data_IF_859898328406
#
_entry.id   IF_859898328406
#
_cell.length_a   1.000
_cell.length_b   1.000
_cell.length_c   1.000
_cell.angle_alpha   90.00
_cell.angle_beta   90.00
_cell.angle_gamma   90.00
#
_symmetry.space_group_name_H-M   'P 1'
#
loop_
_entity.id
_entity.type
_entity.pdbx_description
1 polymer ?
#
# COMPACT_ATOMS: atom_id res chain seq x y z
N UNK A 1 15.57 -5.79 10.35
CA UNK A 1 16.61 -5.80 9.79
C UNK A 1 16.91 -4.46 10.08
N UNK A 2 18.36 -4.63 10.73
CA UNK A 2 19.32 -3.00 10.76
C UNK A 2 19.94 -2.18 9.68
N UNK A 3 20.63 -3.35 8.80
CA UNK A 3 21.06 -2.41 7.92
C UNK A 3 21.70 -3.70 6.66
N UNK A 4 21.62 -3.25 5.31
CA UNK A 4 21.60 -4.11 4.43
C UNK A 4 22.97 -3.83 3.42
N UNK A 5 23.86 -4.87 3.32
CA UNK A 5 24.69 -4.68 2.26
C UNK A 5 24.46 -5.35 1.04
N UNK A 6 25.08 -4.47 -0.11
CA UNK A 6 24.89 -5.11 -1.83
C UNK A 6 26.40 -4.73 -1.81
N UNK A 7 26.75 -6.06 -3.24
CA UNK A 7 28.12 -5.42 -3.60
C UNK A 7 27.06 -5.31 -5.29
N UNK A 8 28.37 -4.30 -5.51
CA UNK A 8 27.71 -3.06 -7.12
C UNK A 8 28.42 -4.44 -8.20
N UNK A 9 27.47 -4.75 -9.58
CA UNK A 9 28.10 -5.60 -10.19
C UNK A 9 28.14 -4.36 -11.58
N UNK A 10 27.84 -3.10 -11.81
CA UNK A 10 27.64 -2.19 -12.22
C UNK A 10 28.78 -1.71 -13.14
N UNK A 11 29.22 -2.16 -14.26
CA UNK A 11 30.79 -1.25 -14.43
C UNK A 11 31.50 -0.82 -14.28
N UNK A 12 31.96 0.41 -13.66
CA UNK A 12 33.15 1.13 -12.82
C UNK A 12 33.04 0.74 -11.53
N UNK A 13 31.63 0.53 -10.72
CA UNK A 13 31.73 0.37 -9.64
C UNK A 13 31.65 -1.39 -9.18
N UNK A 14 31.62 -2.25 -10.44
CA UNK A 14 31.82 -3.42 -9.73
C UNK A 14 32.70 -3.84 -9.07
N UNK A 15 32.05 -4.70 -7.76
CA UNK A 15 33.21 -5.23 -6.74
C UNK A 15 32.99 -4.13 -5.39
N UNK A 16 32.48 -2.69 -5.84
CA UNK A 16 32.32 -2.05 -4.65
C UNK A 16 31.10 -2.26 -4.00
N UNK A 17 31.79 -2.90 -2.45
CA UNK A 17 30.23 -2.71 -1.36
C UNK A 17 29.68 -1.50 -1.19
N UNK A 18 28.19 -1.06 -0.82
CA UNK A 18 27.32 -0.43 -0.28
C UNK A 18 26.12 -1.16 0.87
N UNK A 19 26.82 -0.50 2.10
CA UNK A 19 25.91 -0.80 3.40
C UNK A 19 24.65 0.33 3.32
N UNK A 20 23.95 0.12 3.14
CA UNK A 20 22.22 0.79 3.98
C UNK A 20 22.39 0.24 5.17
N UNK A 21 22.44 1.65 6.18
CA UNK A 21 21.87 1.32 7.37
C UNK A 21 20.41 1.79 7.89
N UNK A 22 19.57 1.52 8.24
CA UNK A 22 17.99 1.95 8.48
C UNK A 22 18.15 2.50 9.86
N UNK A 23 17.40 3.15 9.94
CA UNK A 23 16.81 4.04 11.22
C UNK A 23 16.26 2.96 12.35
N UNK A 24 16.74 3.25 13.62
CA UNK A 24 16.47 2.56 14.89
C UNK A 24 15.08 2.91 15.33
N UNK A 25 14.59 3.60 14.83
CA UNK A 25 13.11 4.22 14.99
C UNK A 25 12.28 3.11 14.29
N UNK A 26 12.35 3.06 13.43
CA UNK A 26 11.52 1.85 12.50
C UNK A 26 11.57 0.67 12.14
N UNK A 27 10.95 -0.64 12.42
CA UNK A 27 11.16 -1.68 12.50
C UNK A 27 11.28 -2.01 10.56
N UNK A 28 12.68 -2.38 10.01
CA UNK A 28 12.04 -3.24 8.58
C UNK A 28 11.96 -5.04 9.12
N UNK A 29 11.46 -5.08 8.08
CA UNK A 29 10.88 -6.37 7.83
C UNK A 29 12.01 -7.22 6.89
N UNK A 30 12.07 -8.30 7.19
CA UNK A 30 13.36 -8.86 6.26
C UNK A 30 12.61 -9.50 5.34
N UNK A 31 13.74 -10.45 4.27
CA UNK A 31 12.89 -11.11 3.79
C UNK A 31 11.94 -12.06 3.60
N UNK A 32 12.42 -13.18 4.60
CA UNK A 32 11.78 -14.46 5.12
C UNK A 32 10.66 -13.96 5.96
N UNK A 33 10.35 -13.24 6.61
CA UNK A 33 9.60 -12.34 7.01
C UNK A 33 7.94 -12.31 6.11
N UNK A 34 9.13 -11.64 4.69
CA UNK A 34 8.21 -11.19 3.99
C UNK A 34 7.29 -12.40 2.94
N UNK A 35 8.09 -13.21 2.85
CA UNK A 35 7.45 -14.65 2.45
C UNK A 35 6.78 -14.97 3.42
N UNK A 36 6.90 -15.23 4.70
CA UNK A 36 5.58 -15.57 5.54
C UNK A 36 4.28 -14.70 5.41
N UNK A 37 4.94 -13.18 5.26
CA UNK A 37 3.76 -12.88 5.29
C UNK A 37 2.80 -12.97 3.80
N UNK A 38 3.21 -13.35 2.61
CA UNK A 38 3.20 -13.43 1.56
C UNK A 38 2.54 -14.90 1.39
N UNK A 39 2.59 -15.55 2.19
CA UNK A 39 1.83 -17.36 2.27
C UNK A 39 1.27 -17.22 2.87
N UNK A 40 0.59 -15.96 3.81
CA UNK A 40 -0.31 -16.34 4.93
C UNK A 40 -1.25 -15.29 4.38
N UNK A 41 -0.91 -14.27 3.25
CA UNK A 41 -2.19 -13.43 2.13
C UNK A 41 -3.27 -14.09 1.66
N UNK A 42 -4.09 -14.51 2.44
CA UNK A 42 -5.47 -15.13 1.56
C UNK A 42 -6.14 -15.11 0.11
N UNK A 43 -6.01 -14.17 -0.63
CA UNK A 43 -6.33 -13.91 -1.95
C UNK A 43 -4.82 -14.51 -2.73
N UNK A 44 -3.56 -14.39 -2.51
CA UNK A 44 -2.34 -15.18 -3.03
C UNK A 44 -2.43 -16.83 -2.61
N UNK A 45 -2.60 -16.88 -1.85
CA UNK A 45 -2.57 -18.74 -1.32
C UNK A 45 -3.52 -19.29 -1.86
N UNK A 46 -4.98 -18.72 -2.14
CA UNK A 46 -5.89 -19.04 -3.12
C UNK A 46 -5.70 -19.23 -4.30
N UNK A 47 -5.35 -18.37 -5.03
CA UNK A 47 -4.62 -18.18 -6.47
C UNK A 47 -3.58 -19.32 -6.24
N UNK A 48 -2.42 -19.32 -5.91
CA UNK A 48 -1.28 -20.18 -5.36
C UNK A 48 -1.53 -21.41 -5.14
N UNK A 49 -2.48 -22.25 -4.98
CA UNK A 49 -3.77 -23.63 -4.76
C UNK A 49 -4.36 -23.76 -5.69
N UNK A 50 -4.94 -22.94 -6.70
CA UNK A 50 -5.91 -22.58 -7.31
C UNK A 50 -4.47 -23.32 -9.14
N UNK A 51 -3.62 -22.74 -9.07
CA UNK A 51 -2.25 -23.11 -10.00
C UNK A 51 -1.58 -24.02 -9.91
N UNK A 52 -1.42 -24.27 -8.80
CA UNK A 52 -0.50 -25.49 -7.77
C UNK A 52 -1.54 -26.82 -8.34
N UNK A 53 -2.56 -26.99 -9.00
CA UNK A 53 -3.54 -27.88 -9.31
C UNK A 53 -3.88 -28.21 -11.10
N UNK A 54 -4.40 -29.12 -11.17
CA UNK A 54 -4.48 -29.68 -12.58
C UNK A 54 -3.50 -30.01 -13.36
N UNK A 55 -2.29 -30.72 -13.05
CA UNK A 55 -1.12 -30.52 -13.88
C UNK A 55 -0.44 -29.79 -13.88
N UNK A 56 -0.43 -28.99 -13.90
CA UNK A 56 0.78 -27.52 -13.22
C UNK A 56 0.82 -27.18 -11.80
N UNK A 57 2.38 -27.24 -11.92
CA UNK A 57 3.27 -26.34 -10.61
C UNK A 57 3.63 -25.17 -10.30
N UNK A 58 3.04 -24.28 -9.74
CA UNK A 58 3.81 -23.23 -8.88
C UNK A 58 5.52 -23.08 -8.56
N UNK A 59 5.77 -22.05 -9.40
CA UNK A 59 7.54 -22.24 -8.50
C UNK A 59 7.54 -20.86 -8.22
N UNK A 60 7.42 -20.33 -7.01
CA UNK A 60 8.10 -18.53 -6.58
C UNK A 60 9.37 -18.78 -6.85
N UNK A 61 9.84 -17.54 -7.55
CA UNK A 61 11.06 -17.16 -7.85
C UNK A 61 12.04 -16.65 -6.67
N UNK A 62 12.99 -16.28 -7.11
CA UNK A 62 13.65 -15.49 -5.91
C UNK A 62 13.89 -14.21 -5.21
N UNK A 63 13.55 -13.77 -3.89
CA UNK A 63 12.67 -12.46 -3.87
C UNK A 63 13.63 -11.73 -3.71
N UNK A 64 13.57 -10.23 -4.37
CA UNK A 64 14.32 -9.15 -4.91
C UNK A 64 14.41 -8.14 -3.51
N UNK A 65 15.62 -7.99 -2.82
CA UNK A 65 15.30 -7.13 -1.85
C UNK A 65 15.77 -5.47 -2.25
N UNK A 66 15.06 -4.46 -2.33
CA UNK A 66 15.63 -3.24 -3.35
C UNK A 66 15.30 -1.64 -2.45
N UNK A 67 16.80 -1.55 -2.00
CA UNK A 67 16.42 -0.78 -1.21
C UNK A 67 16.21 0.92 -1.70
N UNK A 68 15.13 1.58 -0.76
CA UNK A 68 14.73 2.96 -1.29
C UNK A 68 14.96 3.80 -0.28
N UNK A 69 15.71 4.63 -0.64
CA UNK A 69 15.81 5.32 0.53
C UNK A 69 15.84 4.81 2.37
N UNK A 70 14.85 5.38 3.09
CA UNK A 70 14.78 4.55 4.44
C UNK A 70 13.96 3.28 4.56
N UNK A 71 13.75 2.63 3.58
CA UNK A 71 12.80 1.53 3.26
C UNK A 71 13.57 0.75 2.24
N UNK A 72 12.55 -0.41 2.28
CA UNK A 72 13.14 -1.71 1.13
C UNK A 72 11.81 -1.94 0.33
N UNK A 73 11.92 -2.07 -0.97
CA UNK A 73 10.73 -3.14 -1.73
C UNK A 73 11.28 -4.23 -1.76
N UNK A 74 10.65 -4.92 -1.84
CA UNK A 74 10.63 -6.92 -2.40
C UNK A 74 9.76 -7.43 -3.58
N UNK A 75 10.05 -7.76 -4.37
CA UNK A 75 9.65 -8.19 -5.72
C UNK A 75 9.63 -9.41 -5.80
N UNK A 76 9.17 -10.05 -6.08
CA UNK A 76 8.72 -12.32 -6.07
C UNK A 76 8.40 -12.09 -7.08
N UNK A 77 9.02 -13.03 -8.44
CA UNK A 77 8.14 -13.07 -9.91
C UNK A 77 7.84 -15.16 -9.56
N UNK A 78 6.64 -15.27 -9.56
CA UNK A 78 5.77 -16.11 -9.91
C UNK A 78 5.83 -16.84 -10.65
N UNK A 79 6.36 -18.07 -10.99
CA UNK A 79 6.42 -19.02 -12.43
C UNK A 79 5.28 -20.13 -12.65
N UNK A 80 4.54 -20.59 -13.54
CA UNK A 80 3.85 -21.35 -13.85
C UNK A 80 4.39 -22.64 -14.72
N UNK A 81 4.81 -23.92 -14.54
CA UNK A 81 5.01 -24.62 -15.43
C UNK A 81 4.12 -25.87 -15.49
N UNK A 82 4.04 -26.77 -16.62
CA UNK A 82 3.00 -28.09 -16.54
C UNK A 82 4.23 -29.21 -16.00
N UNK A 83 3.29 -30.11 -15.39
CA UNK A 83 3.73 -31.23 -14.48
C UNK A 83 4.34 -32.46 -15.44
N UNK A 84 5.42 -31.77 -16.18
CA UNK A 84 6.38 -32.46 -16.53
C UNK A 84 7.81 -32.13 -16.74
N UNK A 85 8.57 -33.17 -16.65
CA UNK A 85 10.01 -32.42 -16.31
C UNK A 85 10.52 -31.53 -17.32
N UNK A 86 10.19 -31.37 -18.71
CA UNK A 86 10.88 -30.79 -19.77
C UNK A 86 10.38 -29.45 -19.83
N UNK A 87 9.02 -29.11 -19.39
CA UNK A 87 8.04 -27.72 -18.91
C UNK A 87 8.81 -26.79 -18.25
N UNK A 88 9.05 -25.61 -19.42
CA UNK A 88 9.52 -24.71 -19.48
C UNK A 88 8.91 -23.65 -18.49
N UNK A 89 8.99 -23.27 -17.23
CA UNK A 89 8.61 -22.44 -16.56
C UNK A 89 8.21 -21.15 -17.01
N UNK A 90 6.79 -20.69 -17.09
CA UNK A 90 6.75 -18.78 -17.39
C UNK A 90 6.05 -18.14 -16.51
N UNK A 91 6.88 -16.68 -16.62
CA UNK A 91 6.33 -16.10 -15.12
C UNK A 91 5.17 -15.63 -15.48
N UNK A 92 4.17 -15.66 -14.58
CA UNK A 92 2.79 -15.77 -14.56
C UNK A 92 2.09 -14.26 -13.62
N UNK A 93 2.89 -13.81 -12.83
CA UNK A 93 2.34 -13.08 -11.46
C UNK A 93 4.00 -12.47 -11.44
N UNK A 94 3.17 -11.13 -10.70
CA UNK A 94 5.07 -10.45 -9.87
C UNK A 94 4.04 -10.26 -8.62
N UNK A 95 4.63 -10.68 -7.66
CA UNK A 95 4.40 -10.03 -6.31
C UNK A 95 5.04 -9.33 -5.85
N UNK A 96 4.52 -8.17 -5.14
CA UNK A 96 5.41 -7.12 -5.04
C UNK A 96 4.95 -6.75 -3.14
N UNK A 97 5.80 -6.59 -2.37
CA UNK A 97 5.55 -5.76 -1.33
C UNK A 97 6.34 -4.25 -0.66
N UNK A 98 5.89 -3.66 -0.16
CA UNK A 98 6.08 -2.61 0.36
C UNK A 98 5.84 -2.61 1.87
N UNK A 99 6.34 -2.22 2.79
CA UNK A 99 5.65 -1.91 4.19
C UNK A 99 4.87 -2.96 4.85
N UNK A 100 3.65 -3.15 4.73
CA UNK A 100 2.68 -3.56 5.30
C UNK A 100 1.41 -4.70 3.68
N UNK A 101 1.64 -3.13 2.52
CA UNK A 101 1.45 -3.52 1.70
C UNK A 101 2.15 -4.54 1.01
N UNK A 102 1.03 -5.70 0.40
CA UNK A 102 1.37 -6.77 -0.41
C UNK A 102 0.39 -7.00 -1.46
N UNK A 103 0.68 -6.70 -2.89
CA UNK A 103 0.23 -7.33 -3.92
C UNK A 103 0.85 -8.10 -5.00
N UNK A 104 -0.39 -8.74 -5.86
CA UNK A 104 0.04 -9.83 -7.00
C UNK A 104 -0.64 -9.61 -8.43
N UNK A 105 0.23 -9.11 -8.87
CA UNK A 105 -0.10 -8.51 -10.70
C UNK A 105 0.66 -8.87 -11.99
N UNK A 106 -0.37 -8.56 -12.72
CA UNK A 106 0.47 -9.29 -13.79
C UNK A 106 1.62 -8.97 -14.15
N UNK A 107 2.22 -7.54 -14.45
CA UNK A 107 3.15 -7.07 -14.37
C UNK A 107 3.94 -5.97 -13.68
N UNK A 108 5.03 -5.99 -13.60
CA UNK A 108 6.02 -5.27 -12.63
C UNK A 108 5.25 -4.05 -12.52
N UNK A 109 5.06 -3.22 -13.31
CA UNK A 109 4.24 -1.87 -13.96
C UNK A 109 3.01 -1.78 -13.20
N UNK A 110 1.96 -2.69 -13.18
CA UNK A 110 1.04 -2.93 -12.50
C UNK A 110 1.46 -3.17 -11.15
N UNK A 111 1.76 -3.95 -10.51
CA UNK A 111 2.40 -4.29 -9.29
C UNK A 111 2.74 -2.87 -9.04
N UNK A 112 3.79 -2.23 -9.28
CA UNK A 112 4.32 -0.90 -8.99
C UNK A 112 2.52 0.32 -8.75
N UNK A 113 1.93 -0.19 -9.49
CA UNK A 113 0.87 1.52 -9.82
C UNK A 113 -0.18 0.97 -8.59
N UNK A 114 -0.27 -0.37 -8.39
CA UNK A 114 -1.19 -0.94 -7.25
C UNK A 114 -0.09 -0.87 -5.79
N UNK A 115 0.98 -0.67 -5.64
CA UNK A 115 1.58 -0.33 -4.26
C UNK A 115 1.51 1.07 -3.94
N UNK A 116 1.64 2.00 -4.55
CA UNK A 116 2.35 3.43 -5.37
C UNK A 116 1.56 4.32 -5.99
N UNK A 117 0.54 3.85 -6.83
CA UNK A 117 -0.23 4.68 -7.59
C UNK A 117 -1.51 5.10 -7.04
N UNK A 118 -1.95 4.40 -5.84
CA UNK A 118 -2.89 5.32 -5.16
C UNK A 118 -2.46 6.13 -3.66
N UNK A 119 -2.12 7.50 -4.16
CA UNK A 119 -2.65 8.14 -2.85
C UNK A 119 -3.88 8.75 -2.52
N UNK A 120 -3.86 8.75 -1.55
CA UNK A 120 -5.39 8.46 -0.75
C UNK A 120 -6.54 7.66 -0.08
N UNK A 121 -6.13 7.24 0.63
CA UNK A 121 -7.45 5.90 1.17
C UNK A 121 -7.84 5.02 0.53
N UNK A 122 -8.22 3.87 1.05
CA UNK A 122 -8.54 2.59 1.27
C UNK A 122 -8.22 1.55 2.72
N UNK A 123 -8.51 1.76 3.40
CA UNK A 123 -8.61 0.72 4.47
C UNK A 123 -10.37 0.23 5.01
N UNK A 124 -11.03 0.10 3.35
CA UNK A 124 -12.26 0.09 3.54
C UNK A 124 -12.75 -1.82 3.39
N UNK A 125 -12.49 -2.26 4.37
CA UNK A 125 -12.89 -3.77 5.03
C UNK A 125 -14.27 -3.58 3.93
N UNK A 126 -14.08 -4.36 2.73
CA UNK A 126 -15.67 -4.78 2.35
C UNK A 126 -16.43 -5.92 2.93
N UNK A 127 -17.26 -5.17 4.02
CA UNK A 127 -18.39 -6.33 4.33
C UNK A 127 -19.52 -6.24 3.31
N UNK A 128 -19.58 -7.45 3.02
CA UNK A 128 -20.82 -7.41 1.54
C UNK A 128 -22.12 -7.16 2.66
N UNK A 129 -23.17 -6.44 2.47
CA UNK A 129 -24.86 -6.82 2.05
C UNK A 129 -25.95 -6.14 1.05
N UNK A 130 -26.03 -7.02 0.25
CA UNK A 130 -27.09 -6.74 -0.32
C UNK A 130 -27.95 -6.24 -0.41
N UNK A 131 -28.51 -5.29 -1.29
CA UNK A 131 -29.63 -4.63 -1.68
C UNK A 131 -31.33 -4.94 -2.01
N UNK A 132 -32.18 -4.27 -0.89
CA UNK A 132 -32.97 -3.66 -1.83
C UNK A 132 -34.01 -2.49 -2.01
N UNK A 133 -34.37 -1.84 -2.92
CA UNK A 133 -35.20 -0.41 -2.58
C UNK A 133 -36.77 -0.37 -2.16
N UNK A 134 -37.22 0.33 -2.68
CA UNK A 134 -37.45 2.28 -2.05
C UNK A 134 -38.78 1.77 -0.92
N UNK A 135 -38.92 3.18 -0.07
CA UNK A 135 -40.06 4.31 -0.22
C UNK A 135 -39.82 5.73 0.60
N UNK A 136 -39.68 6.35 -0.10
CA UNK A 136 -40.48 7.53 0.61
C UNK A 136 -40.90 8.13 2.19
N UNK A 137 -40.84 9.42 2.39
CA UNK A 137 -41.44 10.56 3.52
C UNK A 137 -40.50 10.54 4.56
N UNK A 138 -40.39 12.05 4.61
CA UNK A 138 -40.49 13.29 5.66
C UNK A 138 -39.72 14.43 6.27
N UNK A 139 -39.82 15.28 6.80
CA UNK A 139 -39.36 16.63 7.09
C UNK A 139 -39.01 16.60 8.41
N UNK A 140 -37.81 17.05 9.13
CA UNK A 140 -37.88 18.00 10.20
C UNK A 140 -37.78 17.67 11.39
N UNK A 141 -37.26 18.27 12.55
CA UNK A 141 -36.35 18.82 12.77
C UNK A 141 -35.98 18.72 14.03
N UNK A 142 -34.35 18.88 14.60
CA UNK A 142 -33.83 19.54 15.99
C UNK A 142 -32.87 18.80 16.27
N UNK A 143 -31.41 19.76 16.24
CA UNK A 143 -30.87 20.42 16.98
C UNK A 143 -30.01 19.36 18.24
N UNK A 144 -29.25 18.70 18.23
CA UNK A 144 -28.13 18.41 19.03
C UNK A 144 -26.95 17.54 18.48
N UNK A 145 -25.81 17.64 19.47
CA UNK A 145 -24.40 18.42 19.44
C UNK A 145 -23.63 17.73 18.08
N UNK A 146 -22.44 18.58 17.78
CA UNK A 146 -21.52 17.86 16.99
C UNK A 146 -21.12 17.02 17.71
N UNK A 147 -20.55 15.29 16.93
CA UNK A 147 -19.99 14.59 18.00
C UNK A 147 -18.33 14.70 17.21
N UNK A 148 -17.66 14.31 19.04
CA UNK A 148 -16.29 14.58 19.32
C UNK A 148 -15.83 12.83 18.58
N UNK A 149 -16.25 12.43 17.10
CA UNK A 149 -15.36 11.36 16.83
C UNK A 149 -14.65 12.02 16.22
N UNK A 150 -14.06 10.80 16.22
CA UNK A 150 -12.39 10.97 15.07
C UNK A 150 -12.67 11.07 13.85
N UNK A 151 -13.87 10.28 13.56
CA UNK A 151 -14.40 10.62 12.13
C UNK A 151 -14.32 11.50 11.58
N UNK A 152 -15.44 12.51 11.91
CA UNK A 152 -16.29 13.90 12.07
C UNK A 152 -14.58 14.86 11.88
N UNK A 153 -13.85 14.42 12.98
CA UNK A 153 -12.60 15.55 12.92
C UNK A 153 -11.76 15.53 11.12
N UNK A 154 -11.57 13.90 11.18
CA UNK A 154 -10.61 13.41 9.88
C UNK A 154 -11.80 14.42 8.93
N UNK A 155 -13.07 14.18 8.57
CA UNK A 155 -13.65 15.02 7.21
C UNK A 155 -13.47 15.89 7.65
N UNK A 156 -13.39 16.97 8.42
CA UNK A 156 -13.06 18.88 8.76
C UNK A 156 -11.89 19.01 8.29
N UNK A 157 -11.22 18.01 8.83
CA UNK A 157 -9.65 18.60 8.05
C UNK A 157 -9.28 18.24 6.95
N UNK A 158 -9.52 17.20 5.85
CA UNK A 158 -9.92 16.70 4.73
C UNK A 158 -10.71 18.25 3.81
N UNK A 159 -11.69 18.68 4.42
CA UNK A 159 -12.30 19.98 3.52
C UNK A 159 -11.71 21.02 3.79
N UNK A 160 -11.20 21.40 4.91
CA UNK A 160 -10.40 22.48 5.26
C UNK A 160 -9.22 22.27 4.20
N UNK A 161 -7.85 21.29 3.98
CA UNK A 161 -7.32 21.22 3.29
C UNK A 161 -7.43 21.95 2.14
N UNK A 162 -9.00 21.08 1.55
CA UNK A 162 -9.28 20.85 0.25
C UNK A 162 -9.72 23.12 -0.21
N UNK A 163 -10.40 23.25 0.42
CA UNK A 163 -10.36 25.09 0.58
C UNK A 163 -9.25 25.67 0.75
N UNK A 164 -8.31 24.97 1.44
CA UNK A 164 -7.02 26.12 1.38
C UNK A 164 -6.16 26.11 0.13
N UNK A 165 -5.90 25.02 -0.65
CA UNK A 165 -5.46 24.54 -1.87
C UNK A 165 -6.35 25.11 -2.80
N UNK A 166 -7.50 25.49 -2.81
CA UNK A 166 -8.35 26.51 -3.53
C UNK A 166 -8.07 27.86 -3.52
N UNK A 167 -7.88 28.18 -1.99
CA UNK A 167 -7.72 29.65 -1.66
C UNK A 167 -6.23 29.99 -2.47
N UNK A 168 -5.35 28.67 -2.47
CA UNK A 168 -3.90 29.23 -3.30
C UNK A 168 -4.24 29.40 -4.73
N UNK A 169 -4.92 28.19 -5.26
CA UNK A 169 -4.99 28.83 -6.67
C UNK A 169 -5.95 29.78 -6.91
N UNK A 170 -7.05 30.41 -6.30
CA UNK A 170 -7.58 31.95 -6.18
C UNK A 170 -6.45 32.70 -6.17
N UNK A 171 -5.54 32.61 -5.44
CA UNK A 171 -4.22 33.43 -5.16
C UNK A 171 -4.79 34.50 -3.69
N UNK A 172 -5.44 33.81 -2.80
CA UNK A 172 -6.11 34.40 -1.62
C UNK A 172 -5.11 33.80 -0.54
N UNK A 173 -4.03 34.53 -0.27
CA UNK A 173 -2.98 34.09 0.61
C UNK A 173 -3.65 33.89 2.03
N UNK A 174 -4.07 35.15 2.47
CA UNK A 174 -4.76 35.38 3.40
C UNK A 174 -5.90 34.12 4.07
N UNK A 175 -6.81 33.83 3.22
CA UNK A 175 -7.43 32.70 3.07
C UNK A 175 -6.82 31.15 3.23
N UNK A 176 -5.77 31.59 2.57
CA UNK A 176 -4.99 30.12 2.88
C UNK A 176 -4.61 29.97 4.44
N UNK A 177 -4.14 31.01 4.73
CA UNK A 177 -3.31 31.23 5.87
C UNK A 177 -4.54 31.13 7.44
N UNK A 178 -5.36 31.72 7.47
CA UNK A 178 -6.82 30.88 7.98
C UNK A 178 -6.86 29.69 8.07
N UNK A 179 -7.14 29.10 6.88
CA UNK A 179 -7.49 27.85 6.78
C UNK A 179 -6.74 26.23 6.95
N UNK A 180 -5.27 26.59 6.88
CA UNK A 180 -4.70 25.69 7.19
C UNK A 180 -4.16 25.88 8.46
N UNK A 181 -4.14 27.29 10.08
CA UNK A 181 -4.28 27.28 10.83
C UNK A 181 -5.67 26.24 11.64
N UNK A 182 -7.06 26.87 10.51
CA UNK A 182 -7.91 25.65 11.98
C UNK A 182 -7.75 24.02 11.61
N UNK A 183 -7.27 23.88 9.97
CA UNK A 183 -6.45 22.51 9.86
C UNK A 183 -5.74 22.00 10.94
N UNK A 184 -4.86 22.99 11.68
CA UNK A 184 -3.58 22.61 12.34
C UNK A 184 -4.27 22.67 14.39
N UNK A 185 -5.23 23.11 14.48
CA UNK A 185 -5.61 23.20 15.60
C UNK A 185 -7.29 22.16 15.52
N UNK A 186 -7.60 21.20 14.75
CA UNK A 186 -8.25 20.29 14.39
C UNK A 186 -7.32 19.18 14.48
N UNK A 187 -6.31 19.05 13.58
CA UNK A 187 -5.18 17.88 13.78
C UNK A 187 -4.37 17.91 15.60
N UNK A 188 -4.32 18.94 15.99
CA UNK A 188 -4.02 18.66 17.64
C UNK A 188 -5.07 18.38 18.26
N UNK A 189 -6.08 18.48 17.99
CA UNK A 189 -7.12 17.83 18.65
C UNK A 189 -7.57 16.36 18.58
N UNK A 190 -7.02 15.59 17.19
CA UNK A 190 -6.74 14.19 17.10
C UNK A 190 -5.67 13.62 17.67
N UNK A 191 -4.78 14.74 18.30
CA UNK A 191 -3.30 13.74 18.70
C UNK A 191 -3.88 13.41 20.28
N UNK A 192 -4.76 14.47 20.61
CA UNK A 192 -5.28 14.25 22.21
C UNK A 192 -5.73 13.09 22.62
#
# INVERSE_FOLDING_TARGET
MTAFLVARNDGDNYGKLKLYEFPKSKTIIGPEQVEARISNNDVISRDLALWDSRGSQVLRGNILTIPINSSILYIEPLYIRADSEKAIPEVRRIIASYNDKVVMEDTLEKALTSLFGGSSDSNEQIESSVSDEPTDIEQMPVNSPLPEDEAGLIKQANELYEQAQEALKAGSLSEYEKKINELGNILKRLEQ
#
